data_IF_866880330693
#
_entry.id   IF_866880330693
#
_cell.length_a   1.000
_cell.length_b   1.000
_cell.length_c   1.000
_cell.angle_alpha   90.00
_cell.angle_beta   90.00
_cell.angle_gamma   90.00
#
_symmetry.space_group_name_H-M   'P 1'
#
loop_
_entity.id
_entity.type
_entity.pdbx_description
1 polymer ?
#
# COMPACT_ATOMS: atom_id res chain seq x y z
N UNK A 1 -14.19 0.67 -13.29
CA UNK A 1 -13.50 1.23 -12.16
C UNK A 1 -14.13 2.30 -11.70
N UNK A 2 -14.51 2.47 -10.64
CA UNK A 2 -15.10 3.59 -9.99
C UNK A 2 -13.80 4.99 -10.01
N UNK A 3 -14.04 5.92 -10.57
CA UNK A 3 -13.60 7.47 -10.53
C UNK A 3 -14.03 7.86 -9.62
N UNK A 4 -13.25 7.91 -8.03
CA UNK A 4 -13.45 8.31 -6.69
C UNK A 4 -12.99 10.02 -7.18
N UNK A 5 -13.89 10.98 -6.62
CA UNK A 5 -13.53 12.36 -6.73
C UNK A 5 -12.59 12.68 -6.47
N UNK A 6 -11.29 13.64 -6.42
CA UNK A 6 -10.68 14.60 -5.93
C UNK A 6 -11.55 15.14 -4.65
N UNK A 7 -11.15 14.86 -2.95
CA UNK A 7 -11.64 15.28 -2.43
C UNK A 7 -12.92 14.37 -1.63
N UNK A 8 -13.07 13.29 -2.10
CA UNK A 8 -13.52 12.38 -0.88
C UNK A 8 -12.69 11.44 0.10
N UNK A 9 -13.37 11.12 0.86
CA UNK A 9 -12.50 10.82 2.25
C UNK A 9 -13.03 9.45 2.43
N UNK A 10 -12.77 8.19 2.87
CA UNK A 10 -12.50 6.74 3.62
C UNK A 10 -12.25 6.64 4.91
N UNK A 11 -12.75 6.53 5.79
CA UNK A 11 -12.90 5.78 7.47
C UNK A 11 -12.22 4.53 6.71
N UNK A 12 -10.81 4.79 7.73
CA UNK A 12 -10.42 3.29 8.02
C UNK A 12 -10.06 3.22 9.52
N UNK A 13 -10.15 2.17 9.75
CA UNK A 13 -9.19 2.16 11.50
C UNK A 13 -7.64 0.87 11.61
N UNK A 14 -7.38 1.48 12.35
CA UNK A 14 -5.58 0.58 12.21
C UNK A 14 -6.20 -0.02 14.00
N UNK A 15 -4.93 -0.31 14.77
CA UNK A 15 -4.96 -0.81 15.96
C UNK A 15 -4.36 0.58 16.95
N UNK A 16 -4.70 2.11 16.30
CA UNK A 16 -4.95 3.07 17.05
C UNK A 16 -5.87 3.62 17.18
N UNK A 17 -7.11 3.20 16.23
CA UNK A 17 -8.40 3.20 16.16
C UNK A 17 -8.46 3.91 14.49
N UNK A 18 -9.60 4.60 14.41
CA UNK A 18 -10.38 5.39 12.99
C UNK A 18 -9.09 6.88 12.59
N UNK A 19 -8.99 6.84 11.08
CA UNK A 19 -8.40 7.79 10.93
C UNK A 19 -8.87 7.89 9.36
N UNK A 20 -9.59 9.13 9.03
CA UNK A 20 -9.59 9.77 7.48
C UNK A 20 -8.63 9.50 6.40
N UNK A 21 -8.86 8.79 5.29
CA UNK A 21 -7.94 8.54 4.60
C UNK A 21 -8.63 9.03 3.34
N UNK A 22 -7.98 10.12 2.19
CA UNK A 22 -8.90 10.03 0.80
C UNK A 22 -8.97 8.85 0.24
N UNK A 23 -10.20 8.72 -0.55
CA UNK A 23 -10.10 7.90 -1.14
C UNK A 23 -9.61 7.83 -3.07
N UNK A 24 -8.37 8.84 -3.28
CA UNK A 24 -8.17 8.10 -4.16
C UNK A 24 -6.68 7.70 -4.32
N UNK A 25 -6.59 7.74 -3.24
CA UNK A 25 -5.02 7.00 -2.94
C UNK A 25 -5.23 5.71 -2.39
N UNK A 26 -4.08 4.47 -2.67
CA UNK A 26 -4.05 3.32 -2.43
C UNK A 26 -3.32 2.71 -1.46
N UNK A 27 -2.55 3.62 -0.82
CA UNK A 27 -2.46 3.86 0.77
C UNK A 27 -3.42 3.50 1.78
N UNK A 28 -3.15 2.61 3.45
CA UNK A 28 -4.17 2.62 4.08
C UNK A 28 -3.70 3.83 5.22
N UNK A 29 -5.14 3.01 6.22
CA UNK A 29 -4.62 4.30 7.78
C UNK A 29 -3.13 4.21 8.31
N UNK A 30 -2.71 2.59 8.12
CA UNK A 30 -1.07 2.74 8.75
C UNK A 30 0.17 3.99 8.05
N UNK A 31 -0.11 4.03 6.82
CA UNK A 31 0.79 4.92 5.88
C UNK A 31 0.28 6.69 6.29
N UNK A 32 -0.87 6.90 6.75
CA UNK A 32 -1.93 8.09 6.78
C UNK A 32 -1.45 8.53 8.24
N UNK A 33 -1.07 7.46 9.09
CA UNK A 33 -0.83 8.36 10.52
C UNK A 33 1.01 8.10 10.17
N UNK A 34 1.89 7.28 9.55
CA UNK A 34 3.64 7.69 9.12
C UNK A 34 3.59 8.42 8.99
N UNK A 35 2.64 9.65 7.78
CA UNK A 35 3.13 10.27 6.99
C UNK A 35 2.53 11.71 8.09
N UNK A 36 1.72 11.24 8.70
CA UNK A 36 0.97 12.45 10.43
C UNK A 36 2.27 12.53 11.33
N UNK A 37 2.78 11.72 11.87
CA UNK A 37 3.86 11.34 12.56
C UNK A 37 5.32 11.70 12.05
N UNK A 38 5.44 12.03 11.25
CA UNK A 38 7.28 11.72 10.47
C UNK A 38 7.05 12.80 9.43
N UNK A 39 7.01 13.97 9.59
CA UNK A 39 6.65 14.99 8.49
C UNK A 39 7.83 15.94 8.63
N UNK A 40 9.24 15.22 8.35
CA UNK A 40 10.55 15.42 8.22
C UNK A 40 11.53 15.54 7.20
N UNK A 41 12.31 16.02 6.62
CA UNK A 41 13.01 16.16 5.33
C UNK A 41 12.41 16.71 4.28
N UNK A 42 11.10 16.88 4.24
CA UNK A 42 10.79 17.37 3.13
C UNK A 42 10.32 16.38 1.36
N UNK A 43 10.33 16.69 0.56
CA UNK A 43 9.94 15.67 -0.66
C UNK A 43 11.49 15.19 -1.31
N UNK A 44 12.45 15.45 -0.96
CA UNK A 44 13.93 15.42 -1.32
C UNK A 44 14.26 14.10 -0.41
N UNK A 45 14.04 13.98 0.94
CA UNK A 45 14.13 13.04 1.82
C UNK A 45 12.84 11.61 1.98
N UNK A 46 11.75 12.04 0.20
CA UNK A 46 11.27 10.68 0.15
C UNK A 46 12.20 9.74 -0.17
N UNK A 47 11.30 8.17 0.35
CA UNK A 47 11.82 6.29 -0.08
C UNK A 47 12.26 6.66 -1.21
N UNK A 48 13.29 6.15 -1.89
CA UNK A 48 13.89 6.30 -3.26
C UNK A 48 13.05 5.19 -3.90
N UNK A 49 12.96 5.87 -5.30
CA UNK A 49 12.53 4.67 -6.32
C UNK A 49 12.88 3.48 -6.34
N UNK A 50 14.14 2.80 -6.45
CA UNK A 50 14.40 2.07 -6.22
C UNK A 50 13.93 0.94 -5.17
N UNK A 51 14.26 1.15 -4.33
CA UNK A 51 13.77 0.53 -2.34
C UNK A 51 12.21 0.54 -2.98
N UNK A 52 11.16 0.88 -3.86
CA UNK A 52 9.87 1.18 -3.39
C UNK A 52 9.88 0.09 -4.91
N UNK A 53 10.76 -0.38 -5.75
CA UNK A 53 10.79 -1.19 -6.60
C UNK A 53 11.37 -2.47 -6.28
N UNK A 54 11.76 -2.63 -5.10
CA UNK A 54 12.60 -3.46 -4.79
C UNK A 54 11.68 -4.29 -3.94
N UNK A 55 10.34 -3.48 -3.39
CA UNK A 55 9.83 -3.86 -2.37
C UNK A 55 8.41 -4.76 -3.28
N UNK A 56 8.63 -4.19 -4.32
CA UNK A 56 7.85 -4.73 -5.03
C UNK A 56 7.81 -6.27 -5.56
N UNK A 57 9.05 -6.36 -5.94
CA UNK A 57 9.86 -7.94 -6.49
C UNK A 57 9.62 -8.60 -5.35
N UNK A 58 9.80 -8.09 -4.09
CA UNK A 58 10.04 -8.79 -3.04
C UNK A 58 8.06 -9.29 -2.73
N UNK A 59 7.63 -8.34 -2.76
CA UNK A 59 6.26 -9.22 -2.46
C UNK A 59 5.68 -9.80 -3.36
N UNK A 60 6.08 -9.82 -4.87
CA UNK A 60 5.74 -10.73 -6.00
C UNK A 60 5.89 -12.07 -5.78
N UNK A 61 7.20 -12.08 -4.87
CA UNK A 61 8.25 -13.19 -4.94
C UNK A 61 7.02 -14.16 -4.01
N UNK A 62 6.87 -13.37 -2.39
CA UNK A 62 6.15 -13.96 -1.37
C UNK A 62 5.08 -14.26 -1.87
N UNK A 63 4.31 -13.83 -2.45
CA UNK A 63 2.93 -14.08 -2.71
C UNK A 63 3.09 -15.65 -3.78
N UNK A 64 4.08 -15.78 -5.17
CA UNK A 64 4.44 -16.99 -5.69
C UNK A 64 4.90 -18.23 -4.64
N UNK A 65 5.84 -17.88 -3.56
CA UNK A 65 6.20 -18.76 -2.83
C UNK A 65 5.02 -19.20 -1.91
N UNK A 66 4.05 -18.23 -1.13
CA UNK A 66 2.75 -18.40 -0.10
C UNK A 66 1.80 -19.41 -0.72
N UNK A 67 1.96 -19.23 -1.90
CA UNK A 67 0.31 -20.05 -2.97
C UNK A 67 0.98 -21.66 -2.64
N UNK A 68 1.71 -22.01 -2.81
CA UNK A 68 2.76 -23.36 -2.64
C UNK A 68 1.96 -24.01 -0.90
N UNK A 69 1.91 -23.00 -0.02
CA UNK A 69 1.86 -22.67 1.14
C UNK A 69 0.68 -22.46 1.86
N UNK A 70 -0.74 -22.51 0.93
CA UNK A 70 -1.71 -22.51 1.13
C UNK A 70 -2.44 -21.11 1.22
N UNK A 71 -1.76 -19.78 -0.09
CA UNK A 71 -2.20 -18.48 0.05
C UNK A 71 -3.08 -18.96 -1.46
N UNK A 72 -4.79 -18.46 -1.05
CA UNK A 72 -5.61 -18.63 -2.10
C UNK A 72 -5.12 -18.04 -3.40
N UNK A 73 -5.12 -18.81 -4.46
CA UNK A 73 -4.66 -18.54 -5.70
C UNK A 73 -4.88 -16.90 -6.42
N UNK A 74 -6.46 -17.22 -6.09
CA UNK A 74 -7.34 -15.82 -6.55
C UNK A 74 -6.75 -14.79 -6.25
N UNK A 75 -6.57 -14.50 -4.69
CA UNK A 75 -5.17 -13.64 -3.51
C UNK A 75 -3.77 -13.33 -4.51
N UNK A 76 -2.85 -14.73 -4.46
CA UNK A 76 -1.30 -15.08 -4.92
C UNK A 76 -1.80 -14.01 -6.33
N UNK A 77 -2.54 -14.57 -7.32
CA UNK A 77 -2.69 -13.87 -8.73
C UNK A 77 -2.91 -12.28 -8.65
N UNK A 78 -3.80 -11.66 -7.80
CA UNK A 78 -4.03 -10.14 -7.65
C UNK A 78 -2.64 -9.38 -7.03
N UNK A 79 -2.27 -10.47 -5.89
CA UNK A 79 -1.03 -9.77 -5.37
C UNK A 79 0.28 -9.69 -6.63
N UNK A 80 0.18 -10.75 -7.27
CA UNK A 80 1.59 -10.80 -8.35
C UNK A 80 0.95 -9.68 -9.20
N UNK A 81 -0.25 -9.48 -9.69
CA UNK A 81 -0.52 -8.44 -11.13
C UNK A 81 -0.51 -6.90 -10.31
N UNK A 82 -0.42 -6.96 -8.83
CA UNK A 82 -0.60 -4.95 -8.30
C UNK A 82 1.33 -5.21 -8.25
N UNK A 83 1.85 -5.95 -7.89
CA UNK A 83 3.09 -6.43 -7.66
C UNK A 83 4.17 -6.55 -8.93
N UNK A 84 4.76 -5.62 -9.44
CA UNK A 84 5.47 -5.23 -10.56
C UNK A 84 5.46 -3.49 -10.99
N UNK A 85 6.50 -3.37 -11.76
CA UNK A 85 6.51 -2.14 -12.87
C UNK A 85 6.39 -2.94 -14.13
#
# INVERSE_FOLDING_TARGET
MATSKSGEIRVESDTFGQLNVPADKYYGAQTARSMQNFKIGGPEERMPLPVIHAFGYLKKAAAIVNQDFGLDSKIAKAIVQAAGF
#
